data_IF_129952522696
#
_entry.id   IF_129952522696
#
_cell.length_a   1.000
_cell.length_b   1.000
_cell.length_c   1.000
_cell.angle_alpha   90.00
_cell.angle_beta   90.00
_cell.angle_gamma   90.00
#
_symmetry.space_group_name_H-M   'P 1'
#
loop_
_entity.id
_entity.type
_entity.pdbx_description
1 polymer ?
#
# COMPACT_ATOMS: atom_id res chain seq x y z
N UNK A 1 -21.21 40.00 15.54
CA UNK A 1 -20.28 39.37 15.19
C UNK A 1 -19.62 38.59 16.15
N UNK A 2 -19.69 37.51 16.34
CA UNK A 2 -19.23 36.40 17.62
C UNK A 2 -17.69 36.26 17.32
N UNK A 3 -16.93 36.44 18.02
CA UNK A 3 -15.33 36.32 18.06
C UNK A 3 -14.95 35.11 18.53
N UNK A 4 -14.09 34.11 18.05
CA UNK A 4 -13.94 32.88 18.46
C UNK A 4 -12.90 33.35 19.75
N UNK A 5 -12.27 34.53 20.13
CA UNK A 5 -11.80 34.58 21.10
C UNK A 5 -12.09 35.16 22.18
N UNK A 6 -13.31 35.28 22.19
CA UNK A 6 -14.78 35.90 23.25
C UNK A 6 -14.94 34.35 24.25
N UNK A 7 -14.49 33.20 23.74
CA UNK A 7 -15.50 31.81 24.56
C UNK A 7 -13.72 31.14 25.12
N UNK A 8 -13.66 31.26 26.32
CA UNK A 8 -12.72 30.37 27.30
C UNK A 8 -13.13 29.57 28.36
N UNK A 9 -12.85 28.13 27.89
CA UNK A 9 -13.07 27.31 29.19
C UNK A 9 -11.88 27.38 30.21
N UNK A 10 -12.46 27.49 31.37
CA UNK A 10 -11.88 27.45 32.80
C UNK A 10 -12.16 26.10 32.85
N UNK A 11 -11.25 25.89 34.04
CA UNK A 11 -10.83 24.50 34.55
C UNK A 11 -9.77 24.52 35.78
N UNK A 12 -9.90 24.67 36.87
CA UNK A 12 -9.52 25.17 37.91
C UNK A 12 -9.21 26.51 37.80
N UNK A 13 -7.78 26.28 37.52
CA UNK A 13 -7.04 27.84 37.59
C UNK A 13 -6.40 28.29 36.46
N UNK A 14 -6.48 27.43 35.18
CA UNK A 14 -6.64 27.62 33.78
C UNK A 14 -7.69 27.90 33.01
N UNK A 15 -7.64 29.28 32.36
CA UNK A 15 -8.43 29.27 31.06
C UNK A 15 -7.74 28.81 29.85
N UNK A 16 -8.64 28.22 29.05
CA UNK A 16 -8.07 27.05 28.07
C UNK A 16 -8.76 27.87 26.48
N UNK A 17 -8.35 28.75 25.93
CA UNK A 17 -9.04 28.98 24.68
C UNK A 17 -9.70 28.50 23.71
N UNK A 18 -11.11 28.35 23.45
CA UNK A 18 -11.54 27.51 22.63
C UNK A 18 -10.82 26.85 21.08
N UNK A 19 -10.40 28.11 21.13
CA UNK A 19 -9.32 27.57 19.52
C UNK A 19 -8.74 26.45 19.59
N UNK A 20 -7.67 26.75 20.77
CA UNK A 20 -6.62 25.32 21.06
C UNK A 20 -7.47 24.20 21.34
N UNK A 21 -8.10 24.15 21.57
CA UNK A 21 -9.34 22.81 21.81
C UNK A 21 -9.72 22.58 20.64
N UNK A 22 -10.21 22.97 19.44
CA UNK A 22 -10.61 22.94 18.45
C UNK A 22 -9.32 22.32 17.42
N UNK A 23 -8.15 22.94 17.40
CA UNK A 23 -7.05 22.53 16.81
C UNK A 23 -6.72 21.18 17.01
N UNK A 24 -7.20 20.65 18.71
CA UNK A 24 -6.22 19.28 18.55
C UNK A 24 -7.52 18.23 18.30
N UNK A 25 -8.67 18.71 18.37
CA UNK A 25 -9.54 17.87 17.68
C UNK A 25 -9.48 17.74 16.22
N UNK A 26 -8.80 18.98 15.93
CA UNK A 26 -9.02 18.87 14.04
C UNK A 26 -7.85 17.94 13.69
N UNK A 27 -6.77 18.48 14.50
CA UNK A 27 -5.35 17.10 14.40
C UNK A 27 -5.24 15.74 14.61
N UNK A 28 -6.31 15.42 15.35
CA UNK A 28 -7.25 14.26 15.62
C UNK A 28 -7.65 13.77 14.25
N UNK A 29 -8.67 14.11 13.98
CA UNK A 29 -9.40 13.90 12.74
C UNK A 29 -8.71 14.00 11.76
N UNK A 30 -7.85 14.39 11.60
CA UNK A 30 -6.83 14.61 10.00
C UNK A 30 -5.78 13.41 10.34
N UNK A 31 -5.27 12.76 11.49
CA UNK A 31 -4.55 11.56 11.27
C UNK A 31 -5.71 10.45 11.31
N UNK A 32 -6.88 10.39 12.22
CA UNK A 32 -7.65 9.49 11.84
C UNK A 32 -7.97 9.26 10.18
N UNK A 33 -8.11 10.55 9.51
CA UNK A 33 -8.96 10.82 7.76
C UNK A 33 -7.33 9.71 7.05
N UNK A 34 -6.53 10.58 7.99
CA UNK A 34 -5.42 10.45 6.94
C UNK A 34 -4.59 8.73 6.82
N UNK A 35 -5.15 8.07 8.25
CA UNK A 35 -4.87 6.73 8.38
C UNK A 35 -5.71 6.35 7.51
N UNK A 36 -7.14 6.09 7.78
CA UNK A 36 -8.09 5.58 7.05
C UNK A 36 -7.62 5.44 5.81
N UNK A 37 -7.65 6.50 4.77
CA UNK A 37 -7.36 7.19 3.38
C UNK A 37 -6.12 6.03 3.05
N UNK A 38 -4.71 6.17 3.85
CA UNK A 38 -3.51 5.33 3.58
C UNK A 38 -4.18 3.65 3.50
N UNK A 39 -4.76 3.07 4.94
CA UNK A 39 -5.04 1.94 4.53
C UNK A 39 -6.01 1.76 3.47
N UNK A 40 -6.61 2.10 2.88
CA UNK A 40 -7.45 1.99 1.56
C UNK A 40 -6.61 2.06 0.11
N UNK A 41 -6.19 2.88 -0.03
CA UNK A 41 -4.81 3.44 -1.00
C UNK A 41 -3.40 2.00 -0.68
N UNK A 42 -3.71 1.45 0.23
CA UNK A 42 -2.30 0.33 0.48
C UNK A 42 -3.55 -0.97 0.18
N UNK A 43 -4.40 -1.43 0.50
CA UNK A 43 -5.47 -2.27 0.32
C UNK A 43 -5.84 -2.36 -1.41
N UNK A 44 -6.05 -1.33 -2.17
CA UNK A 44 -6.28 -0.64 -3.43
C UNK A 44 -4.67 -0.85 -4.52
N UNK A 45 -3.94 -1.30 -4.18
CA UNK A 45 -2.81 -1.45 -4.80
C UNK A 45 -3.31 -2.85 -6.06
N UNK A 46 -3.94 -2.37 -7.13
CA UNK A 46 -4.31 -3.63 -7.99
C UNK A 46 -2.71 -3.49 -8.77
N UNK A 47 -2.47 -4.88 -8.69
CA UNK A 47 -1.42 -4.60 -10.07
C UNK A 47 -1.94 -5.26 -11.45
N UNK A 48 -1.82 -4.91 -12.70
CA UNK A 48 -1.90 -5.28 -13.86
C UNK A 48 -0.98 -6.40 -14.30
N UNK A 49 -1.56 -7.14 -14.38
CA UNK A 49 -0.85 -8.34 -15.40
C UNK A 49 -1.72 -9.00 -16.40
N UNK A 50 -1.44 -9.11 -17.80
CA UNK A 50 -1.58 -9.61 -18.66
C UNK A 50 -3.31 -9.77 -18.61
N UNK A 51 -3.75 -8.11 -18.46
CA UNK A 51 -5.05 -7.72 -18.79
C UNK A 51 -5.85 -7.94 -17.77
N UNK A 52 -5.43 -8.57 -16.36
CA UNK A 52 -6.24 -8.62 -14.93
C UNK A 52 -5.95 -8.22 -13.94
N UNK A 53 -7.02 -7.28 -13.27
CA UNK A 53 -6.40 -6.90 -11.83
C UNK A 53 -6.02 -7.81 -11.04
N UNK A 54 -4.47 -8.01 -10.34
CA UNK A 54 -4.50 -9.07 -9.69
C UNK A 54 -4.16 -8.59 -8.64
N UNK A 55 -3.68 -8.72 -7.32
CA UNK A 55 -3.34 -9.06 -5.79
C UNK A 55 -2.00 -8.75 -6.14
N UNK A 56 -1.04 -8.19 -5.03
CA UNK A 56 0.34 -7.53 -5.06
C UNK A 56 0.58 -9.33 -4.72
N UNK A 57 0.12 -10.34 -4.23
CA UNK A 57 1.20 -11.38 -3.79
C UNK A 57 0.83 -12.11 -5.01
N UNK A 58 -0.68 -11.77 -5.83
CA UNK A 58 -0.35 -12.83 -6.67
C UNK A 58 0.31 -12.83 -8.11
N UNK A 59 0.60 -11.31 -8.03
CA UNK A 59 1.79 -10.70 -9.14
C UNK A 59 2.91 -11.25 -8.82
N UNK A 60 3.28 -11.35 -7.71
CA UNK A 60 4.89 -12.36 -7.04
C UNK A 60 4.70 -13.49 -7.33
N UNK A 61 3.80 -14.10 -7.30
CA UNK A 61 3.42 -15.17 -7.36
C UNK A 61 3.50 -15.65 -8.98
N UNK A 62 2.75 -15.11 -9.76
CA UNK A 62 3.05 -15.43 -11.17
C UNK A 62 4.11 -14.93 -11.64
N UNK A 63 5.22 -13.57 -11.13
CA UNK A 63 6.43 -13.65 -12.20
C UNK A 63 7.65 -14.61 -11.39
N UNK A 64 7.08 -15.16 -9.95
CA UNK A 64 8.17 -16.04 -9.85
C UNK A 64 8.04 -17.26 -10.86
N UNK A 65 6.64 -17.74 -10.84
CA UNK A 65 6.21 -19.13 -11.57
C UNK A 65 6.93 -18.35 -13.75
N UNK A 66 6.83 -17.33 -13.49
CA UNK A 66 6.77 -17.05 -15.25
C UNK A 66 8.99 -17.40 -15.37
N UNK A 67 9.88 -16.75 -14.34
CA UNK A 67 10.79 -16.92 -13.95
C UNK A 67 11.16 -18.52 -13.89
N UNK A 68 10.55 -19.41 -13.34
CA UNK A 68 10.75 -20.86 -13.20
C UNK A 68 10.56 -21.75 -14.22
N UNK A 69 9.26 -20.89 -15.20
CA UNK A 69 9.18 -21.77 -16.53
C UNK A 69 10.40 -20.96 -17.55
N UNK A 70 10.85 -20.46 -17.81
CA UNK A 70 11.79 -19.37 -18.44
C UNK A 70 13.25 -20.61 -17.91
N UNK A 71 13.43 -20.74 -16.81
CA UNK A 71 14.88 -21.63 -16.00
C UNK A 71 14.48 -23.26 -16.96
N UNK A 72 13.18 -23.75 -16.72
CA UNK A 72 12.62 -25.11 -17.29
C UNK A 72 13.23 -25.21 -18.78
N UNK A 73 12.71 -24.23 -19.57
CA UNK A 73 12.66 -24.09 -20.96
C UNK A 73 14.35 -24.31 -21.49
N UNK A 74 14.92 -23.52 -20.68
CA UNK A 74 16.47 -23.75 -20.75
C UNK A 74 16.89 -25.02 -20.55
N UNK A 75 17.03 -25.48 -19.56
CA UNK A 75 17.23 -26.56 -19.08
C UNK A 75 16.95 -27.67 -20.35
N UNK A 76 15.57 -27.45 -20.66
CA UNK A 76 15.27 -28.35 -21.69
C UNK A 76 16.01 -28.59 -23.14
N UNK A 77 16.52 -27.02 -23.48
CA UNK A 77 16.88 -26.94 -24.30
C UNK A 77 18.53 -27.43 -24.12
N UNK A 78 19.15 -27.62 -22.88
CA UNK A 78 20.28 -28.33 -22.79
C UNK A 78 20.31 -29.47 -22.71
N UNK A 79 19.19 -30.20 -22.58
CA UNK A 79 19.15 -31.43 -22.42
C UNK A 79 19.03 -32.10 -23.71
N UNK A 80 18.13 -31.23 -24.40
CA UNK A 80 17.50 -31.51 -26.11
C UNK A 80 19.22 -31.10 -27.07
N UNK A 81 19.89 -30.49 -26.68
CA UNK A 81 21.46 -30.44 -27.44
C UNK A 81 21.96 -31.43 -27.22
N UNK A 82 21.79 -32.17 -26.08
CA UNK A 82 22.70 -33.29 -25.18
C UNK A 82 22.46 -34.03 -25.96
N UNK A 83 21.63 -35.19 -26.13
CA UNK A 83 20.63 -35.98 -27.09
C UNK A 83 21.14 -35.88 -28.31
N UNK A 84 21.16 -34.98 -29.50
CA UNK A 84 21.57 -34.51 -30.16
C UNK A 84 23.01 -34.92 -30.71
N UNK A 85 23.70 -34.59 -29.85
CA UNK A 85 25.17 -35.10 -29.71
C UNK A 85 25.69 -35.77 -29.29
N UNK A 86 24.60 -36.90 -28.69
CA UNK A 86 24.81 -38.50 -28.56
C UNK A 86 24.53 -39.24 -29.59
N UNK A 87 23.65 -38.91 -30.37
CA UNK A 87 22.68 -39.83 -31.84
C UNK A 87 23.59 -39.78 -32.74
N UNK A 88 24.93 -39.09 -32.53
CA UNK A 88 26.10 -39.36 -33.59
C UNK A 88 27.52 -39.86 -33.30
#
# INVERSE_FOLDING_TARGET
MINLSDFSFKVLDFSLPLWVVLLIFLMIGILCIGSYIFILFKKNRKFIYEKEEVSGDEFKRLEKFENLRNDFEIELAKVKKSYRSQKI
#
